data_IF_850810696637
#
_entry.id   IF_850810696637
#
_cell.length_a   1.000
_cell.length_b   1.000
_cell.length_c   1.000
_cell.angle_alpha   90.00
_cell.angle_beta   90.00
_cell.angle_gamma   90.00
#
_symmetry.space_group_name_H-M   'P 1'
#
loop_
_entity.id
_entity.type
_entity.pdbx_description
1 polymer ?
#
# COMPACT_ATOMS: atom_id res chain seq x y z
N UNK A 1 -6.87 13.15 -16.51
CA UNK A 1 -7.24 13.63 -14.94
C UNK A 1 -6.31 12.84 -14.14
N UNK A 2 -5.38 13.81 -13.37
CA UNK A 2 -5.06 12.72 -11.93
C UNK A 2 -5.91 12.40 -10.89
N UNK A 3 -5.87 11.33 -10.43
CA UNK A 3 -6.96 9.74 -9.74
C UNK A 3 -6.07 11.03 -8.17
N UNK A 4 -6.62 11.07 -7.19
CA UNK A 4 -6.18 11.11 -5.42
C UNK A 4 -7.55 10.08 -4.81
N UNK A 5 -6.78 9.79 -3.32
CA UNK A 5 -7.03 8.16 -3.13
C UNK A 5 -7.07 8.54 -1.77
N UNK A 6 -7.55 8.41 -1.38
CA UNK A 6 -7.64 8.83 0.42
C UNK A 6 -8.25 7.71 0.93
N UNK A 7 -7.67 6.74 1.42
CA UNK A 7 -8.51 5.55 2.07
C UNK A 7 -7.67 5.45 3.69
N UNK A 8 -8.59 5.77 5.04
CA UNK A 8 -7.88 5.60 6.60
C UNK A 8 -8.73 4.70 6.95
N UNK A 9 -8.19 4.37 7.82
CA UNK A 9 -9.00 3.15 9.30
C UNK A 9 -8.31 3.75 10.49
N UNK A 10 -9.26 3.22 11.81
CA UNK A 10 -9.04 3.00 12.59
C UNK A 10 -8.05 1.89 13.17
N UNK A 11 -10.01 1.00 13.18
CA UNK A 11 -9.50 -0.24 13.33
C UNK A 11 -10.03 -1.05 12.48
N UNK A 12 -8.91 -1.93 11.33
CA UNK A 12 -9.42 -2.47 10.09
C UNK A 12 -8.16 -2.25 9.42
N UNK A 13 -8.21 -3.23 8.24
CA UNK A 13 -7.44 -3.62 7.15
C UNK A 13 -8.30 -2.62 6.02
N UNK A 14 -7.01 -1.78 5.71
CA UNK A 14 -7.72 -1.13 4.49
C UNK A 14 -6.60 -1.90 2.91
N UNK A 15 -7.60 -2.10 2.35
CA UNK A 15 -6.50 -2.58 0.65
C UNK A 15 -7.06 -1.40 -0.23
N UNK A 16 -6.22 -1.16 -0.62
CA UNK A 16 -6.27 -0.18 -2.18
C UNK A 16 -5.43 -0.50 -3.70
N UNK A 17 -6.73 -0.78 -4.36
CA UNK A 17 -6.35 -1.18 -5.77
C UNK A 17 -6.11 -0.36 -6.57
N UNK A 18 -5.19 0.20 -6.85
CA UNK A 18 -4.52 1.34 -7.85
C UNK A 18 -4.79 0.71 -9.22
N UNK A 19 -5.11 1.45 -10.45
CA UNK A 19 -5.39 1.37 -11.57
C UNK A 19 -3.38 1.51 -12.07
N UNK A 20 -3.51 0.78 -12.78
CA UNK A 20 -1.92 -0.11 -13.77
C UNK A 20 -1.51 1.18 -14.36
N UNK A 21 -1.72 2.45 -14.39
CA UNK A 21 -1.63 3.80 -15.04
C UNK A 21 -0.54 4.39 -13.89
N UNK A 22 -1.51 4.10 -12.55
CA UNK A 22 -1.04 5.09 -11.53
C UNK A 22 0.74 5.69 -11.35
N UNK A 23 0.90 7.15 -11.37
CA UNK A 23 2.37 7.42 -11.33
C UNK A 23 1.76 8.77 -10.56
N UNK A 24 2.95 8.68 -9.12
CA UNK A 24 2.96 9.73 -8.35
C UNK A 24 3.15 8.69 -6.68
N UNK A 25 2.87 9.85 -5.65
CA UNK A 25 3.55 9.59 -4.69
C UNK A 25 2.68 9.01 -4.07
N UNK A 26 3.01 8.02 -3.12
CA UNK A 26 1.91 7.20 -2.17
C UNK A 26 2.48 6.87 -0.47
N UNK A 27 1.60 7.94 -0.71
CA UNK A 27 2.03 8.21 2.02
C UNK A 27 1.22 6.48 2.06
N UNK A 28 2.07 5.87 2.98
CA UNK A 28 1.65 5.08 3.86
C UNK A 28 1.61 5.28 5.48
N UNK A 29 0.54 5.60 5.70
CA UNK A 29 0.45 5.62 7.44
C UNK A 29 0.14 4.46 8.31
N UNK A 30 0.86 3.95 9.24
CA UNK A 30 0.66 2.92 10.06
C UNK A 30 1.12 2.95 11.62
N UNK A 31 0.50 2.73 12.66
CA UNK A 31 0.97 2.73 13.89
C UNK A 31 1.24 1.20 14.45
N UNK A 32 0.05 0.54 14.65
CA UNK A 32 0.31 -0.64 14.96
C UNK A 32 -0.34 -2.14 14.20
N UNK A 33 0.83 -1.70 13.06
CA UNK A 33 -0.06 -2.58 12.18
C UNK A 33 1.11 -3.29 10.93
N UNK A 34 0.84 -3.72 10.14
CA UNK A 34 1.32 -4.37 8.53
C UNK A 34 1.52 -4.07 7.82
N UNK A 35 2.43 -3.60 7.02
CA UNK A 35 2.09 -2.30 5.42
C UNK A 35 2.76 -3.87 4.47
N UNK A 36 1.75 -4.07 3.79
CA UNK A 36 2.05 -5.08 2.26
C UNK A 36 1.32 -4.51 1.24
N UNK A 37 3.11 -4.31 0.59
CA UNK A 37 2.62 -4.39 -1.27
C UNK A 37 2.79 -4.98 -2.15
N UNK A 38 1.72 -5.22 -2.63
CA UNK A 38 1.75 -6.54 -3.66
C UNK A 38 2.96 -6.21 -4.89
N UNK A 39 3.50 -7.58 -5.12
CA UNK A 39 5.23 -7.56 -5.83
C UNK A 39 4.70 -6.80 -7.41
N UNK A 40 3.57 -6.73 -8.03
CA UNK A 40 3.67 -5.63 -8.94
C UNK A 40 3.56 -4.03 -8.65
N UNK A 41 3.21 -3.46 -7.57
CA UNK A 41 3.02 -2.52 -7.34
C UNK A 41 4.67 -2.03 -6.85
N UNK A 42 5.14 -3.19 -6.28
CA UNK A 42 6.57 -2.99 -5.16
C UNK A 42 7.99 -2.92 -6.26
N UNK A 43 7.61 -3.39 -7.44
CA UNK A 43 8.68 -3.92 -9.05
C UNK A 43 8.54 -2.30 -9.27
N UNK A 44 7.31 -1.66 -9.41
CA UNK A 44 7.43 0.28 -9.78
C UNK A 44 7.81 1.02 -8.84
N UNK A 45 7.74 0.68 -7.65
CA UNK A 45 7.52 1.80 -6.21
C UNK A 45 9.10 1.98 -6.00
N UNK A 46 9.15 3.11 -5.44
CA UNK A 46 10.56 3.66 -5.22
C UNK A 46 10.56 4.26 -4.01
N UNK A 47 10.68 3.36 -3.03
CA UNK A 47 10.95 4.19 -1.41
C UNK A 47 11.63 5.44 -1.18
N UNK A 48 11.18 6.70 -0.77
CA UNK A 48 12.11 7.88 -0.79
C UNK A 48 12.42 8.11 0.72
N UNK A 49 11.13 7.67 1.49
CA UNK A 49 11.28 7.95 2.57
C UNK A 49 10.50 6.84 3.70
N UNK A 50 11.18 6.06 4.97
CA UNK A 50 10.90 5.29 5.88
C UNK A 50 11.03 5.70 6.72
N UNK A 51 9.71 5.77 7.63
CA UNK A 51 9.72 6.10 9.08
C UNK A 51 8.89 4.84 9.74
N UNK A 52 9.04 4.97 10.87
CA UNK A 52 8.00 3.24 11.81
C UNK A 52 6.50 3.50 12.05
N UNK A 53 6.06 5.35 11.26
CA UNK A 53 4.59 5.26 11.32
C UNK A 53 4.20 5.80 9.71
N UNK A 54 5.29 5.98 9.43
CA UNK A 54 5.17 6.78 7.58
C UNK A 54 5.98 6.16 6.66
N UNK A 55 5.69 5.34 5.39
CA UNK A 55 6.14 5.11 4.71
C UNK A 55 5.96 6.18 3.07
N UNK A 56 6.93 6.23 2.72
CA UNK A 56 7.45 7.26 1.54
C UNK A 56 7.64 6.88 0.05
N UNK A 57 6.50 6.97 -0.24
CA UNK A 57 7.15 5.91 -1.69
C UNK A 57 6.67 6.89 -2.79
N UNK A 58 7.14 6.41 -4.12
CA UNK A 58 6.72 7.07 -5.64
C UNK A 58 6.17 5.84 -6.12
N UNK A 59 5.57 5.63 -6.76
CA UNK A 59 5.06 4.66 -8.29
C UNK A 59 5.28 4.89 -9.39
N UNK A 60 5.96 4.46 -10.28
CA UNK A 60 6.40 4.95 -11.84
C UNK A 60 7.73 5.57 -11.99
N UNK A 61 7.76 6.32 -12.82
CA UNK A 61 8.91 7.16 -13.39
C UNK A 61 9.03 8.42 -12.10
N UNK A 62 10.24 8.41 -11.85
CA UNK A 62 11.15 9.69 -10.83
C UNK A 62 11.14 10.93 -11.57
N UNK A 63 9.99 11.86 -12.10
CA UNK A 63 9.99 13.06 -12.47
C UNK A 63 11.39 13.81 -11.77
N UNK A 64 11.99 13.85 -11.21
CA UNK A 64 13.36 14.62 -10.48
C UNK A 64 12.15 15.32 -8.59
N UNK A 65 13.11 16.23 -9.12
CA UNK A 65 12.94 17.83 -8.37
C UNK A 65 11.62 18.74 -8.76
N UNK A 66 10.94 18.10 -9.61
CA UNK A 66 10.29 18.99 -10.35
C UNK A 66 8.52 18.93 -9.56
N UNK A 67 7.94 20.13 -9.35
CA UNK A 67 6.44 20.52 -8.84
C UNK A 67 5.73 19.17 -9.86
N UNK A 68 4.81 17.58 -8.98
CA UNK A 68 4.31 16.66 -9.79
C UNK A 68 2.90 17.17 -9.79
N UNK A 69 2.48 17.09 -10.74
CA UNK A 69 0.99 17.01 -11.33
C UNK A 69 0.35 15.76 -12.18
N UNK A 70 0.21 14.72 -11.11
CA UNK A 70 -0.38 13.44 -11.38
C UNK A 70 -1.14 12.94 -10.58
N UNK A 71 -1.03 11.60 -10.60
CA UNK A 71 -2.14 10.60 -9.49
C UNK A 71 -1.24 10.49 -8.07
N UNK A 72 -2.17 10.13 -6.76
CA UNK A 72 -1.94 10.52 -5.15
C UNK A 72 -2.55 9.96 -5.30
N UNK A 73 -1.60 9.07 -3.80
CA UNK A 73 -2.65 7.77 -2.72
C UNK A 73 -1.99 8.32 -1.56
N UNK A 74 -2.80 7.89 -0.66
CA UNK A 74 -2.71 8.23 0.96
C UNK A 74 -3.58 7.01 1.47
N UNK A 75 -2.67 6.08 2.26
CA UNK A 75 -3.41 4.70 2.47
C UNK A 75 -3.09 4.86 4.41
N UNK A 76 -3.73 4.75 4.77
CA UNK A 76 -3.56 4.83 6.50
C UNK A 76 -4.65 3.86 7.22
N UNK A 77 -3.90 2.77 8.35
CA UNK A 77 -4.35 2.27 9.31
C UNK A 77 -3.85 2.61 10.83
N UNK A 78 -4.49 2.92 11.83
CA UNK A 78 -3.95 2.88 13.40
C UNK A 78 -3.41 1.30 13.76
N UNK A 79 -4.62 0.79 13.37
CA UNK A 79 -4.92 -0.96 14.08
C UNK A 79 -5.06 -1.61 13.14
N UNK A 80 -4.36 -1.80 12.16
CA UNK A 80 -4.71 -3.21 10.97
C UNK A 80 -3.31 -2.95 10.23
N UNK A 81 -4.13 -3.41 9.35
CA UNK A 81 -2.83 -3.91 7.95
C UNK A 81 -3.63 -2.79 6.80
N UNK A 82 -2.26 -2.52 6.22
CA UNK A 82 -2.63 -1.51 4.25
C UNK A 82 -1.69 -2.78 3.80
N UNK A 83 -2.52 -2.63 2.91
CA UNK A 83 -2.56 -3.42 1.29
C UNK A 83 -2.75 -2.67 0.56
N UNK A 84 -2.08 -2.42 -0.55
CA UNK A 84 -1.41 -1.92 -1.58
C UNK A 84 -1.31 -2.52 -3.06
N UNK A 85 -1.82 -2.32 -4.11
CA UNK A 85 -1.55 -3.35 -5.34
C UNK A 85 -2.54 -2.81 -6.43
N UNK A 86 -1.98 -3.40 -7.59
CA UNK A 86 -2.98 -2.45 -8.75
C UNK A 86 -4.13 -3.86 -8.97
N UNK A 87 -5.31 -2.91 -9.75
CA UNK A 87 -6.17 -3.80 -9.89
C UNK A 87 -6.47 -5.15 -10.58
N UNK A 88 -5.46 -5.28 -11.69
CA UNK A 88 -4.95 -5.69 -13.07
C UNK A 88 -3.90 -7.05 -12.33
N UNK A 89 -3.14 -6.71 -11.58
CA UNK A 89 -2.47 -7.17 -10.44
C UNK A 89 -3.71 -8.50 -10.14
N UNK A 90 -3.29 -9.47 -9.55
CA UNK A 90 -3.75 -10.68 -9.55
C UNK A 90 -3.89 -10.27 -7.72
N UNK A 91 -5.58 -10.28 -6.98
CA UNK A 91 -5.31 -10.02 -5.54
C UNK A 91 -4.40 -11.32 -5.02
N UNK A 92 -3.39 -11.06 -3.98
CA UNK A 92 -3.15 -11.99 -3.56
C UNK A 92 -4.05 -12.54 -2.98
N UNK A 93 -4.08 -14.29 -3.08
CA UNK A 93 -5.00 -15.01 -2.56
C UNK A 93 -4.99 -14.75 -1.14
N UNK A 94 -5.87 -14.92 -0.08
CA UNK A 94 -5.48 -14.74 1.09
C UNK A 94 -4.96 -16.01 1.95
N UNK A 95 -3.65 -15.99 1.86
CA UNK A 95 -2.65 -16.74 1.81
C UNK A 95 -3.69 -17.62 3.45
N UNK A 96 -4.02 -18.47 4.06
CA UNK A 96 -5.12 -18.96 4.60
C UNK A 96 -4.04 -19.46 5.92
N UNK A 97 -4.09 -18.40 6.77
CA UNK A 97 -3.61 -18.28 8.16
C UNK A 97 -3.51 -19.47 8.44
N UNK A 98 -2.24 -20.55 7.84
CA UNK A 98 -2.01 -21.82 8.74
C UNK A 98 -1.49 -22.02 10.29
N UNK A 99 -1.64 -20.97 10.75
CA UNK A 99 -0.74 -20.37 11.79
C UNK A 99 -1.61 -20.87 13.37
N UNK A 100 -2.87 -20.81 13.06
CA UNK A 100 -3.71 -21.57 14.41
C UNK A 100 -3.55 -22.80 14.08
N UNK A 101 -4.11 -23.92 13.29
CA UNK A 101 -4.10 -25.27 13.35
C UNK A 101 -2.71 -26.15 13.57
N UNK A 102 -1.81 -25.25 14.16
CA UNK A 102 -0.40 -26.40 14.72
C UNK A 102 -0.34 -26.00 16.21
N UNK A 103 -1.27 -25.34 16.54
CA UNK A 103 -0.95 -24.84 18.13
C UNK A 103 -2.17 -25.15 19.13
N UNK A 104 -3.51 -25.40 18.39
CA UNK A 104 -4.66 -25.57 19.07
C UNK A 104 -5.54 -27.07 18.30
N UNK A 105 -4.82 -27.97 18.65
CA UNK A 105 -5.21 -28.85 17.85
C UNK A 105 -6.89 -29.58 18.15
N UNK A 106 -7.49 -29.92 16.69
CA UNK A 106 -8.13 -31.56 16.80
C UNK A 106 -8.23 -31.92 15.64
#
# INVERSE_FOLDING_TARGET
>A
MPISVNAESHNGSVTVLLPPKFTGPLTIEHKNGSVTLYPSLKARTRTLDETSTVRRCWVGEWPGEVDWEGDECIAGSHNGSVRIGFWEGEPPEPVPVSLFKRLFGY
#
